data_IF_995214991467
#
_entry.id   IF_995214991467
#
_cell.length_a   1.000
_cell.length_b   1.000
_cell.length_c   1.000
_cell.angle_alpha   90.00
_cell.angle_beta   90.00
_cell.angle_gamma   90.00
#
_symmetry.space_group_name_H-M   'P 1'
#
loop_
_entity.id
_entity.type
_entity.pdbx_description
1 polymer ?
#
# COMPACT_ATOMS: atom_id res chain seq x y z
N UNK A 1 -15.65 4.48 18.24
CA UNK A 1 -14.77 4.26 17.01
C UNK A 1 -15.15 3.13 16.76
N UNK A 2 -15.23 3.06 15.25
CA UNK A 2 -15.65 2.12 14.70
C UNK A 2 -14.50 1.00 14.34
N UNK A 3 -14.35 -0.05 14.37
CA UNK A 3 -13.20 -0.68 14.52
C UNK A 3 -12.92 -0.52 13.11
N UNK A 4 -11.51 -0.28 12.75
CA UNK A 4 -10.83 0.14 11.71
C UNK A 4 -10.27 -0.96 10.83
N UNK A 5 -10.98 -1.65 10.54
CA UNK A 5 -11.08 -3.19 9.50
C UNK A 5 -9.80 -2.83 8.63
N UNK A 6 -8.44 -2.88 9.04
CA UNK A 6 -6.83 -3.12 8.48
C UNK A 6 -6.94 -3.91 6.75
N UNK A 7 -6.95 -3.41 5.72
CA UNK A 7 -6.55 -4.03 4.37
C UNK A 7 -5.43 -4.50 4.53
N UNK A 8 -5.29 -6.15 4.53
CA UNK A 8 -3.98 -7.11 4.15
C UNK A 8 -3.16 -6.39 2.92
N UNK A 9 -4.30 -6.07 1.55
CA UNK A 9 -3.63 -4.94 0.46
C UNK A 9 -2.78 -4.02 0.79
N UNK A 10 -3.58 -3.63 1.34
CA UNK A 10 -2.23 -1.88 1.81
C UNK A 10 -1.57 -2.04 2.57
N UNK A 11 -1.52 -3.29 3.58
CA UNK A 11 -0.13 -4.17 3.69
C UNK A 11 0.69 -4.39 3.23
N UNK A 12 0.26 -5.10 2.38
CA UNK A 12 1.12 -6.20 1.34
C UNK A 12 1.78 -4.76 0.33
N UNK A 13 1.06 -3.68 -0.04
CA UNK A 13 1.76 -2.90 -0.91
C UNK A 13 2.67 -1.49 -0.03
N UNK A 14 2.75 -1.59 1.06
CA UNK A 14 3.64 -1.12 1.90
C UNK A 14 4.67 -1.82 2.61
N UNK A 15 4.56 -3.17 3.06
CA UNK A 15 6.08 -4.32 3.16
C UNK A 15 6.78 -4.44 1.94
N UNK A 16 6.04 -4.49 0.26
CA UNK A 16 7.06 -4.77 -0.73
C UNK A 16 7.37 -2.88 -0.72
N UNK A 17 6.64 -1.92 -1.10
CA UNK A 17 7.22 -0.82 -0.98
C UNK A 17 8.44 -0.51 -0.01
N UNK A 18 8.52 -0.46 0.68
CA UNK A 18 9.52 -0.51 1.91
C UNK A 18 10.73 -1.35 1.48
N UNK A 19 10.80 -2.75 1.43
CA UNK A 19 12.23 -3.63 0.36
C UNK A 19 12.18 -2.79 -0.71
N UNK A 20 11.49 -2.51 -1.48
CA UNK A 20 11.96 -1.98 -2.83
C UNK A 20 12.57 -0.59 -3.34
N UNK A 21 12.15 0.53 -1.90
CA UNK A 21 12.12 1.72 -1.99
C UNK A 21 11.63 2.55 -3.58
N UNK A 22 10.77 1.47 -4.32
CA UNK A 22 10.50 1.94 -5.62
C UNK A 22 8.98 2.04 -5.64
N UNK A 23 7.63 3.05 -6.14
CA UNK A 23 6.76 2.75 -6.02
C UNK A 23 6.29 2.21 -7.77
N UNK A 24 7.25 1.97 -8.52
CA UNK A 24 7.16 1.25 -10.06
C UNK A 24 7.52 0.29 -9.78
N UNK A 25 8.75 -0.12 -9.18
CA UNK A 25 8.87 -1.43 -8.90
C UNK A 25 8.30 -2.16 -7.99
N UNK A 26 7.98 -1.79 -6.86
CA UNK A 26 6.53 -2.52 -6.24
C UNK A 26 4.43 -2.84 -6.75
N UNK A 27 4.88 -1.95 -7.47
CA UNK A 27 3.79 -2.12 -8.64
C UNK A 27 3.74 -2.86 -9.64
N UNK A 28 5.30 -2.90 -10.14
CA UNK A 28 5.46 -4.43 -11.14
C UNK A 28 5.65 -5.66 -10.29
N UNK A 29 6.07 -5.91 -9.36
CA UNK A 29 5.91 -6.90 -8.50
C UNK A 29 4.63 -7.71 -8.11
N UNK A 30 3.56 -6.52 -7.59
CA UNK A 30 2.44 -6.98 -7.03
C UNK A 30 1.71 -6.98 -8.47
N UNK A 31 1.88 -6.78 -9.32
CA UNK A 31 1.34 -6.59 -11.22
C UNK A 31 -0.20 -5.72 -10.69
N UNK A 32 0.39 -4.33 -10.36
CA UNK A 32 -0.48 -3.23 -10.16
C UNK A 32 -0.38 -2.35 -10.92
N UNK A 33 -0.97 -1.18 -11.37
CA UNK A 33 -0.06 0.33 -11.05
C UNK A 33 0.35 0.67 -10.35
N UNK A 34 1.22 1.54 -11.16
CA UNK A 34 2.18 2.98 -9.83
C UNK A 34 1.05 3.27 -9.03
N UNK A 35 -0.01 3.81 -9.70
CA UNK A 35 -1.25 4.64 -9.31
C UNK A 35 -2.07 4.15 -8.10
N UNK A 36 -2.38 2.76 -8.34
CA UNK A 36 -2.83 1.58 -7.13
C UNK A 36 -1.85 1.46 -6.07
N UNK A 37 -0.75 1.13 -6.25
CA UNK A 37 0.37 1.30 -4.96
C UNK A 37 0.02 2.89 -4.40
N UNK A 38 0.33 4.03 -4.99
CA UNK A 38 0.52 4.95 -4.28
C UNK A 38 -1.00 5.22 -3.45
N UNK A 39 -2.19 4.82 -4.35
CA UNK A 39 -3.60 4.65 -3.47
C UNK A 39 -3.57 4.65 -2.18
N UNK A 40 -3.09 2.97 -2.00
CA UNK A 40 -3.40 1.70 -1.20
C UNK A 40 -2.20 2.65 0.10
N UNK A 41 -1.28 2.77 -0.14
CA UNK A 41 -0.21 3.68 0.80
C UNK A 41 -1.30 4.40 1.56
N UNK A 42 -1.76 5.65 0.53
CA UNK A 42 -2.28 7.06 1.04
C UNK A 42 -3.78 6.63 1.83
N UNK A 43 -4.06 5.14 1.86
CA UNK A 43 -5.25 5.09 2.49
C UNK A 43 -4.81 4.59 3.72
N UNK A 44 -4.00 3.51 3.46
CA UNK A 44 -2.75 2.79 4.73
C UNK A 44 -2.60 4.20 5.90
N UNK A 45 -2.05 5.09 5.30
CA UNK A 45 -2.33 6.60 5.90
C UNK A 45 -3.19 7.17 7.23
N UNK A 46 -4.29 6.83 6.39
CA UNK A 46 -5.37 7.78 6.44
C UNK A 46 -6.13 7.05 7.48
N UNK A 47 -6.08 5.40 7.67
CA UNK A 47 -5.98 4.43 8.54
C UNK A 47 -5.80 4.44 10.13
N UNK A 48 -4.41 5.18 10.13
CA UNK A 48 -3.34 4.58 11.05
C UNK A 48 -3.31 6.08 11.99
N UNK A 49 -3.33 7.07 11.09
CA UNK A 49 -2.54 8.60 11.65
C UNK A 49 -3.82 9.60 10.81
#
# INVERSE_FOLDING_TARGET
>A
MSPTILDSRKLLAFATLARVGSFTQAAKELSLTQSAVSHAIKALERDLG
#
